data_IF_124020763245
#
_entry.id   IF_124020763245
#
_cell.length_a   1.000
_cell.length_b   1.000
_cell.length_c   1.000
_cell.angle_alpha   90.00
_cell.angle_beta   90.00
_cell.angle_gamma   90.00
#
_symmetry.space_group_name_H-M   'P 1'
#
loop_
_entity.id
_entity.type
_entity.pdbx_description
1 polymer ?
#
# COMPACT_ATOMS: atom_id res chain seq x y z
N UNK A 1 -32.23 -24.51 -29.99
CA UNK A 1 -31.37 -24.15 -28.45
C UNK A 1 -29.99 -24.12 -28.91
N UNK A 2 -29.16 -23.05 -28.97
CA UNK A 2 -27.59 -23.51 -29.03
C UNK A 2 -27.02 -24.22 -28.24
N UNK A 3 -25.94 -25.11 -28.16
CA UNK A 3 -25.42 -26.02 -27.32
C UNK A 3 -24.35 -24.56 -26.58
N UNK A 4 -24.49 -25.37 -25.35
CA UNK A 4 -23.02 -24.63 -24.62
C UNK A 4 -21.69 -25.88 -25.17
N UNK A 5 -21.02 -24.92 -25.81
CA UNK A 5 -19.65 -25.59 -25.81
C UNK A 5 -18.99 -26.07 -24.57
N UNK A 6 -18.59 -27.01 -24.73
CA UNK A 6 -17.65 -27.52 -23.88
C UNK A 6 -16.02 -27.39 -23.51
N UNK A 7 -15.73 -26.65 -24.27
CA UNK A 7 -14.34 -26.10 -24.98
C UNK A 7 -13.73 -24.62 -24.26
N UNK A 8 -14.79 -24.27 -23.66
CA UNK A 8 -15.06 -22.95 -23.25
C UNK A 8 -14.63 -23.05 -21.38
N UNK A 9 -15.09 -23.51 -21.27
CA UNK A 9 -15.30 -24.15 -19.66
C UNK A 9 -13.54 -24.52 -19.91
N UNK A 10 -12.30 -25.31 -19.96
CA UNK A 10 -11.17 -25.25 -20.13
C UNK A 10 -10.49 -24.18 -20.09
N UNK A 11 -10.53 -23.41 -21.16
CA UNK A 11 -9.76 -22.32 -21.76
C UNK A 11 -10.16 -21.66 -20.44
N UNK A 12 -11.43 -21.19 -19.91
CA UNK A 12 -11.21 -20.27 -18.66
C UNK A 12 -10.93 -20.71 -17.70
N UNK A 13 -10.81 -22.33 -17.68
CA UNK A 13 -10.42 -22.72 -16.04
C UNK A 13 -8.92 -22.31 -16.18
N UNK A 14 -7.72 -22.70 -17.21
CA UNK A 14 -6.24 -22.52 -17.74
C UNK A 14 -6.69 -20.49 -17.34
N UNK A 15 -6.92 -20.09 -18.57
CA UNK A 15 -6.89 -19.03 -18.26
C UNK A 15 -6.74 -18.31 -16.45
N UNK A 16 -8.07 -18.60 -16.04
CA UNK A 16 -7.96 -18.65 -13.94
C UNK A 16 -6.78 -19.07 -13.88
N UNK A 17 -6.33 -20.10 -13.85
CA UNK A 17 -5.32 -20.72 -13.22
C UNK A 17 -3.78 -19.78 -13.40
N UNK A 18 -3.66 -19.55 -14.62
CA UNK A 18 -2.41 -18.39 -15.12
C UNK A 18 -3.02 -17.49 -13.94
N UNK A 19 -3.75 -16.52 -14.03
CA UNK A 19 -3.93 -14.92 -13.10
C UNK A 19 -3.78 -15.38 -11.75
N UNK A 20 -4.04 -16.52 -11.21
CA UNK A 20 -3.82 -16.97 -10.17
C UNK A 20 -2.47 -17.28 -9.56
N UNK A 21 -1.80 -17.77 -10.76
CA UNK A 21 -0.64 -17.99 -10.55
C UNK A 21 0.76 -16.98 -10.41
N UNK A 22 0.00 -16.21 -11.26
CA UNK A 22 1.02 -14.30 -11.41
C UNK A 22 0.46 -13.45 -10.15
N UNK A 23 -0.67 -13.83 -9.62
CA UNK A 23 -1.04 -12.97 -8.30
C UNK A 23 0.09 -13.52 -7.26
N UNK A 24 -0.58 -14.82 -6.92
CA UNK A 24 0.48 -15.79 -6.13
C UNK A 24 2.28 -15.17 -6.10
N UNK A 25 2.78 -15.16 -7.43
CA UNK A 25 4.13 -14.81 -7.91
C UNK A 25 4.64 -13.50 -7.37
N UNK A 26 3.61 -12.28 -7.52
CA UNK A 26 3.13 -10.78 -7.26
C UNK A 26 3.46 -10.88 -5.71
N UNK A 27 2.74 -11.69 -4.58
CA UNK A 27 2.50 -11.78 -3.39
C UNK A 27 4.01 -12.23 -2.61
N UNK A 28 4.72 -13.34 -3.31
CA UNK A 28 6.11 -13.52 -2.72
C UNK A 28 6.71 -12.53 -3.42
N UNK A 29 6.82 -11.90 -4.32
CA UNK A 29 7.86 -10.67 -5.00
C UNK A 29 7.69 -9.26 -3.17
N UNK A 30 6.56 -9.11 -3.30
CA UNK A 30 6.31 -8.02 -2.23
C UNK A 30 6.20 -8.92 -0.62
N UNK A 31 6.31 -10.07 -0.59
CA UNK A 31 6.85 -10.73 0.80
C UNK A 31 8.34 -10.05 0.94
N UNK A 32 9.25 -10.24 0.01
CA UNK A 32 10.61 -10.36 -0.50
C UNK A 32 10.52 -8.98 0.00
N UNK A 33 10.18 -8.06 -0.50
CA UNK A 33 10.24 -6.35 -0.80
C UNK A 33 9.89 -5.83 1.16
N UNK A 34 9.02 -6.38 1.59
CA UNK A 34 8.56 -6.05 2.82
C UNK A 34 10.20 -6.61 3.84
N UNK A 35 10.20 -8.09 3.88
CA UNK A 35 11.64 -8.44 4.78
C UNK A 35 12.63 -7.21 4.65
N UNK A 36 13.23 -7.16 3.11
CA UNK A 36 13.84 -6.36 3.48
C UNK A 36 13.72 -4.85 3.62
N UNK A 37 12.56 -4.19 3.67
CA UNK A 37 12.03 -2.58 4.14
C UNK A 37 12.25 -2.74 5.82
N UNK A 38 11.94 -3.93 6.08
CA UNK A 38 11.81 -4.50 8.03
C UNK A 38 13.30 -4.44 8.24
N UNK A 39 14.40 -4.89 7.33
CA UNK A 39 15.54 -4.75 7.96
C UNK A 39 16.34 -3.38 7.86
N UNK A 40 15.93 -2.23 6.74
CA UNK A 40 16.27 -0.90 6.34
C UNK A 40 15.66 -0.30 7.52
N UNK A 41 14.39 -0.67 8.07
CA UNK A 41 13.74 -0.40 8.70
C UNK A 41 14.27 0.17 10.48
N UNK A 42 15.15 -1.12 10.48
CA UNK A 42 15.46 -1.89 12.06
C UNK A 42 16.63 -0.46 12.23
N UNK A 43 17.47 -0.83 10.87
CA UNK A 43 19.36 -0.46 11.13
C UNK A 43 19.20 1.12 10.96
N UNK A 44 17.39 1.68 9.86
CA UNK A 44 17.81 3.13 10.57
C UNK A 44 17.24 3.69 11.68
N UNK A 45 15.96 3.49 12.39
CA UNK A 45 15.66 2.95 13.92
C UNK A 45 17.10 2.88 14.71
N UNK A 46 17.94 2.42 14.36
CA UNK A 46 19.16 2.34 15.31
C UNK A 46 19.82 3.40 15.57
N UNK A 47 20.13 3.79 13.98
CA UNK A 47 20.63 5.17 13.73
C UNK A 47 20.13 6.03 14.61
N UNK A 48 18.72 6.48 14.09
CA UNK A 48 17.82 7.32 14.99
C UNK A 48 18.51 7.15 16.24
N UNK A 49 18.08 6.29 17.10
CA UNK A 49 18.38 6.28 18.29
C UNK A 49 19.73 6.77 18.74
N UNK A 50 20.69 6.70 18.53
CA UNK A 50 22.05 6.51 18.40
C UNK A 50 22.36 8.36 18.35
N UNK A 51 21.71 8.96 17.19
CA UNK A 51 21.35 10.38 16.62
C UNK A 51 20.82 11.15 18.36
N UNK A 52 19.83 10.44 18.45
CA UNK A 52 18.90 11.17 19.55
C UNK A 52 19.48 11.12 20.87
N UNK A 53 20.30 10.02 21.10
CA UNK A 53 20.59 9.94 22.49
C UNK A 53 22.08 11.27 22.54
N UNK A 54 22.80 11.28 21.32
CA UNK A 54 23.58 12.40 21.26
C UNK A 54 22.99 13.99 21.84
N UNK A 55 21.61 13.96 21.59
CA UNK A 55 21.34 15.34 22.19
C UNK A 55 20.85 15.85 23.63
N UNK A 56 21.11 14.16 24.53
CA UNK A 56 21.51 14.81 25.98
C UNK A 56 22.77 14.93 26.18
N UNK A 57 23.90 15.10 25.67
CA UNK A 57 25.11 15.26 25.98
C UNK A 57 25.53 17.01 25.98
N UNK A 58 26.40 17.07 26.84
CA UNK A 58 26.77 18.73 27.47
C UNK A 58 27.62 19.09 25.84
N UNK A 59 27.19 19.81 25.02
CA UNK A 59 27.19 20.53 23.69
C UNK A 59 27.72 21.80 23.77
N UNK A 60 28.69 22.58 22.79
CA UNK A 60 27.68 24.00 22.19
C UNK A 60 26.57 23.79 21.76
N UNK A 61 26.23 25.36 21.20
CA UNK A 61 24.77 25.57 20.71
C UNK A 61 24.73 25.17 19.77
N UNK A 62 26.04 25.33 18.50
CA UNK A 62 26.49 24.65 17.23
C UNK A 62 26.33 23.52 17.25
N UNK A 63 27.00 22.42 17.76
CA UNK A 63 27.30 21.08 17.73
C UNK A 63 25.49 20.31 17.99
N UNK A 64 24.76 21.07 19.17
CA UNK A 64 23.31 20.81 19.09
C UNK A 64 22.33 20.44 18.19
N UNK A 65 22.52 22.39 17.32
CA UNK A 65 21.74 22.29 16.17
C UNK A 65 22.35 21.54 15.07
N UNK A 66 23.41 21.44 15.15
CA UNK A 66 24.29 19.99 13.97
C UNK A 66 23.11 18.59 14.45
N UNK A 67 23.21 17.84 15.51
CA UNK A 67 22.20 16.81 15.98
C UNK A 67 20.97 17.26 15.95
N UNK A 68 20.88 18.11 16.17
CA UNK A 68 19.25 18.32 15.82
C UNK A 68 18.09 17.81 14.45
N UNK A 69 19.25 19.04 13.50
CA UNK A 69 19.12 18.15 11.79
C UNK A 69 19.21 17.44 11.93
N UNK A 70 20.40 16.55 11.86
CA UNK A 70 20.42 14.77 11.73
C UNK A 70 18.95 14.61 12.00
N UNK A 71 18.62 14.50 13.66
CA UNK A 71 17.24 14.28 14.00
C UNK A 71 16.17 13.79 12.81
N UNK A 72 16.00 15.77 12.63
CA UNK A 72 15.02 16.38 11.82
C UNK A 72 14.99 15.77 10.22
N UNK A 73 16.41 15.17 10.10
CA UNK A 73 16.54 14.66 8.32
C UNK A 73 15.83 13.28 8.88
N UNK A 74 16.33 12.32 9.98
CA UNK A 74 16.02 10.82 9.82
C UNK A 74 14.80 10.15 9.87
N UNK A 75 13.97 10.92 10.55
CA UNK A 75 12.73 10.71 11.22
C UNK A 75 11.96 10.84 9.98
N UNK A 76 11.43 11.48 9.24
CA UNK A 76 10.53 11.31 7.82
C UNK A 76 11.13 9.99 7.07
N UNK A 77 12.18 9.66 6.81
CA UNK A 77 12.55 8.59 6.39
C UNK A 77 11.61 7.13 6.69
N UNK A 78 12.24 7.15 8.13
CA UNK A 78 11.65 5.71 8.92
C UNK A 78 10.01 5.96 8.52
N UNK A 79 9.62 7.19 9.15
CA UNK A 79 7.91 6.87 8.73
C UNK A 79 7.60 6.54 7.19
N UNK A 80 8.27 6.91 5.88
CA UNK A 80 8.02 6.64 5.21
C UNK A 80 8.00 5.03 4.98
N UNK A 81 9.19 4.60 5.16
CA UNK A 81 9.50 3.10 5.39
C UNK A 81 8.46 2.35 5.83
N UNK A 82 8.19 2.92 7.39
CA UNK A 82 6.92 2.20 8.00
C UNK A 82 5.38 2.27 7.43
N UNK A 83 4.88 3.67 6.95
CA UNK A 83 4.04 3.76 5.82
C UNK A 83 3.79 2.23 4.94
N UNK A 84 4.75 2.27 3.78
CA UNK A 84 5.60 1.44 3.27
C UNK A 84 4.97 0.07 3.09
N UNK A 85 5.78 -0.44 4.50
CA UNK A 85 5.56 -1.74 4.76
C UNK A 85 4.32 -2.14 5.12
N UNK A 86 3.35 -1.01 5.69
CA UNK A 86 1.83 -1.56 6.28
C UNK A 86 1.31 -1.16 5.43
N UNK A 87 1.23 -1.02 3.82
CA UNK A 87 0.63 -0.69 2.91
C UNK A 87 0.61 -2.37 1.99
N UNK A 88 2.00 -2.64 2.42
CA UNK A 88 2.16 -4.42 2.12
C UNK A 88 1.84 -4.78 2.70
N UNK A 89 1.81 -4.66 3.55
CA UNK A 89 1.15 -5.98 5.13
C UNK A 89 -0.47 -5.74 4.61
N UNK A 90 -0.80 -5.15 4.45
CA UNK A 90 -2.47 -4.85 4.44
C UNK A 90 -2.56 -5.69 3.08
N UNK A 91 -1.88 -6.02 1.85
CA UNK A 91 -1.91 -6.45 0.61
C UNK A 91 -1.88 -7.80 0.69
N UNK A 92 -1.08 -8.53 1.68
CA UNK A 92 -0.53 -9.32 2.24
C UNK A 92 -1.89 -10.13 2.81
N UNK A 93 -2.17 -9.64 3.99
CA UNK A 93 -3.35 -9.68 4.66
C UNK A 93 -4.56 -10.51 3.64
N UNK A 94 -4.95 -9.15 2.66
CA UNK A 94 -5.75 -9.46 1.46
C UNK A 94 -5.87 -10.92 1.00
N UNK A 95 -4.27 -11.33 0.52
CA UNK A 95 -4.04 -12.44 0.38
C UNK A 95 -3.87 -13.63 0.66
N UNK A 96 -3.83 -13.48 2.04
CA UNK A 96 -4.35 -14.50 2.73
C UNK A 96 -5.28 -15.49 2.79
N UNK A 97 -6.56 -14.39 2.47
CA UNK A 97 -8.00 -14.26 2.50
C UNK A 97 -8.38 -14.78 0.89
N UNK A 98 -7.56 -14.51 0.46
CA UNK A 98 -7.57 -15.00 -1.03
C UNK A 98 -8.36 -13.77 -1.77
N UNK A 99 -7.92 -12.57 -0.97
CA UNK A 99 -9.31 -11.09 -2.01
C UNK A 99 -8.21 -10.56 -2.19
N UNK A 100 -6.98 -10.60 -3.06
CA UNK A 100 -5.31 -9.60 -3.10
C UNK A 100 -6.39 -9.23 -4.95
N UNK A 101 -7.29 -9.34 -5.80
CA UNK A 101 -7.35 -9.52 -7.06
C UNK A 101 -8.63 -8.82 -6.89
N UNK A 102 -9.77 -9.19 -6.07
CA UNK A 102 -10.68 -8.96 -5.86
C UNK A 102 -11.98 -7.74 -5.15
N UNK A 103 -12.53 -6.97 -6.15
CA UNK A 103 -13.14 -5.72 -6.06
C UNK A 103 -14.20 -5.59 -4.40
N UNK A 104 -13.74 -4.80 -3.56
CA UNK A 104 -14.80 -5.14 -2.44
C UNK A 104 -16.21 -4.00 -2.55
N UNK A 105 -16.43 -3.52 -3.88
CA UNK A 105 -17.42 -2.92 -3.79
C UNK A 105 -18.48 -3.78 -4.81
N UNK A 106 -17.62 -3.99 -5.93
CA UNK A 106 -18.12 -4.78 -7.14
C UNK A 106 -18.38 -6.22 -7.33
N UNK A 107 -16.85 -7.05 -6.65
CA UNK A 107 -17.15 -8.27 -6.54
C UNK A 107 -15.84 -8.77 -7.70
N UNK A 108 -15.45 -7.99 -8.88
CA UNK A 108 -14.98 -8.10 -10.12
C UNK A 108 -13.30 -8.29 -9.59
N UNK A 109 -12.75 -8.67 -10.93
CA UNK A 109 -11.44 -8.81 -11.00
C UNK A 109 -10.69 -7.12 -11.26
N UNK A 110 -9.29 -7.00 -9.82
CA UNK A 110 -8.47 -6.05 -10.07
C UNK A 110 -7.33 -6.59 -10.91
N UNK A 111 -7.43 -5.87 -12.21
CA UNK A 111 -5.88 -6.15 -13.29
C UNK A 111 -4.36 -6.19 -11.86
N UNK A 112 -3.91 -7.23 -12.58
CA UNK A 112 -2.23 -7.27 -11.53
C UNK A 112 -1.62 -5.81 -12.12
N UNK A 113 -1.59 -5.04 -13.05
CA UNK A 113 -1.07 -4.12 -13.03
C UNK A 113 -1.59 -2.99 -12.12
N UNK A 114 -2.83 -2.75 -12.43
CA UNK A 114 -3.02 -2.45 -11.16
C UNK A 114 -2.75 -2.41 -9.38
N UNK A 115 -2.78 -3.71 -9.37
CA UNK A 115 -2.03 -4.05 -7.89
C UNK A 115 -0.44 -3.65 -7.71
N UNK A 116 0.17 -3.60 -8.68
CA UNK A 116 1.38 -3.37 -9.36
C UNK A 116 1.62 -1.89 -9.09
N UNK A 117 0.88 -0.99 -9.59
CA UNK A 117 0.69 0.25 -9.45
C UNK A 117 0.55 1.16 -7.86
N UNK A 118 -0.56 0.65 -7.18
CA UNK A 118 -0.89 1.26 -6.25
C UNK A 118 -1.44 -0.34 -5.30
N UNK A 119 0.04 -0.46 -4.93
CA UNK A 119 0.07 -1.83 -3.31
C UNK A 119 -1.09 -1.33 -2.46
N UNK A 120 -1.76 -2.65 -2.05
CA UNK A 120 -2.98 -2.24 -0.67
C UNK A 120 -4.40 -1.62 -1.68
N UNK A 121 -4.61 -1.31 -2.87
CA UNK A 121 -5.85 -0.96 -3.18
C UNK A 121 -6.70 -2.01 -3.06
N UNK A 122 -8.30 -1.82 -2.49
CA UNK A 122 -9.31 -2.88 -2.31
C UNK A 122 -10.45 -2.50 -3.24
N UNK A 123 -10.49 -1.83 -4.22
CA UNK A 123 -11.33 -1.34 -5.50
C UNK A 123 -10.81 -2.00 -6.93
N UNK A 124 -11.63 -1.82 -7.70
CA UNK A 124 -11.34 -1.37 -9.22
C UNK A 124 -11.04 0.26 -9.29
N UNK A 125 -10.78 0.38 -10.66
CA UNK A 125 -10.11 1.58 -11.11
C UNK A 125 -11.58 2.02 -11.66
N UNK A 126 -13.10 1.79 -11.84
CA UNK A 126 -14.43 1.82 -11.99
C UNK A 126 -14.65 2.07 -10.97
N UNK A 127 -14.89 1.29 -9.44
CA UNK A 127 -15.26 1.86 -8.36
C UNK A 127 -14.46 3.27 -7.57
N UNK A 128 -13.22 3.22 -8.19
CA UNK A 128 -12.41 4.01 -7.41
C UNK A 128 -12.75 5.41 -7.86
N UNK A 129 -13.42 5.43 -9.22
CA UNK A 129 -13.76 6.98 -9.98
C UNK A 129 -14.92 7.47 -9.23
N UNK A 130 -15.75 6.19 -9.41
CA UNK A 130 -17.23 7.12 -8.75
C UNK A 130 -17.20 7.16 -7.19
N UNK A 131 -16.63 6.90 -6.16
CA UNK A 131 -16.42 7.38 -5.18
C UNK A 131 -15.86 8.45 -5.10
N UNK A 132 -14.71 8.98 -6.14
CA UNK A 132 -14.05 10.24 -5.83
C UNK A 132 -14.70 11.33 -6.70
N UNK A 133 -15.95 10.92 -7.82
CA UNK A 133 -17.46 11.53 -8.40
C UNK A 133 -18.37 11.56 -7.22
N UNK A 134 -18.34 10.99 -5.61
CA UNK A 134 -19.13 10.74 -5.12
C UNK A 134 -18.60 12.05 -4.16
N UNK A 135 -17.50 11.66 -3.53
CA UNK A 135 -16.80 12.68 -2.61
C UNK A 135 -17.01 14.08 -3.02
N UNK A 136 -16.39 14.52 -4.73
CA UNK A 136 -16.62 15.86 -5.41
C UNK A 136 -17.93 16.86 -5.12
N UNK A 137 -18.76 15.44 -5.46
CA UNK A 137 -20.16 15.86 -5.23
C UNK A 137 -20.97 16.36 -3.39
N UNK A 138 -20.51 15.78 -2.75
CA UNK A 138 -20.39 16.14 -1.38
C UNK A 138 -20.20 17.36 -1.30
N UNK A 139 -19.05 17.65 -1.28
CA UNK A 139 -18.03 18.44 -1.28
C UNK A 139 -18.80 19.80 -1.37
N UNK A 140 -19.42 20.24 -2.82
CA UNK A 140 -19.71 20.99 -3.62
C UNK A 140 -21.52 21.43 -2.65
N UNK A 141 -21.53 20.29 -1.70
CA UNK A 141 -23.34 20.62 -1.06
C UNK A 141 -22.99 21.22 0.15
N UNK A 142 -21.79 21.12 0.55
CA UNK A 142 -21.36 20.94 2.09
C UNK A 142 -20.67 22.50 2.48
N UNK A 143 -20.79 23.29 1.50
CA UNK A 143 -20.03 25.24 1.87
C UNK A 143 -21.31 25.52 1.59
N UNK A 144 -22.46 25.41 2.56
CA UNK A 144 -23.92 26.43 2.81
C UNK A 144 -24.78 26.60 4.11
N UNK A 145 -23.51 26.08 5.21
CA UNK A 145 -24.05 25.58 6.43
C UNK A 145 -23.66 25.97 7.77
N UNK A 146 -22.42 27.25 7.53
CA UNK A 146 -21.68 27.57 7.95
C UNK A 146 -21.69 29.45 8.19
N UNK A 147 -23.11 30.04 7.69
CA UNK A 147 -23.11 31.26 7.91
C UNK A 147 -24.71 30.81 8.60
N UNK A 148 -24.83 30.94 9.86
CA UNK A 148 -25.95 30.86 10.87
C UNK A 148 -25.75 31.75 12.06
#
# INVERSE_FOLDING_TARGET
>A
MPGLDPTTDRETREARGDDLAEVQAFVEELRGERDRLLVELEERQTLERDVAAQLGEPRDDAEQAMVQREVDRLEPLARRSAERIDAIQRLLERAAQGRVAVCDRCEGPIPLARLRAIPGTTVCADCKEDLEREARRGEATGESEELG
#
